data_IF_907606819417
#
_entry.id   IF_907606819417
#
_cell.length_a   1.000
_cell.length_b   1.000
_cell.length_c   1.000
_cell.angle_alpha   90.00
_cell.angle_beta   90.00
_cell.angle_gamma   90.00
#
_symmetry.space_group_name_H-M   'P 1'
#
loop_
_entity.id
_entity.type
_entity.pdbx_description
1 polymer ?
#
# COMPACT_ATOMS: atom_id res chain seq x y z
N UNK A 1 -6.62 -25.10 10.62
CA UNK A 1 -6.25 -23.75 10.65
C UNK A 1 -5.06 -23.76 9.57
N UNK A 2 -5.03 -23.49 7.95
CA UNK A 2 -3.85 -23.59 7.15
C UNK A 2 -3.03 -22.02 7.92
N UNK A 3 -1.80 -22.04 8.36
CA UNK A 3 -1.19 -21.02 8.45
C UNK A 3 -1.01 -20.65 6.80
N UNK A 4 -1.37 -19.35 6.56
CA UNK A 4 -1.27 -18.39 5.08
C UNK A 4 0.44 -18.53 4.80
N UNK A 5 1.37 -18.92 3.96
CA UNK A 5 2.24 -18.72 3.67
C UNK A 5 2.69 -16.92 3.97
N UNK A 6 4.03 -16.65 4.71
CA UNK A 6 4.30 -15.08 4.24
C UNK A 6 4.57 -15.30 2.81
N UNK A 7 4.02 -14.38 2.28
CA UNK A 7 4.59 -14.37 0.29
C UNK A 7 5.30 -13.07 0.67
N UNK A 8 6.62 -13.71 -0.05
CA UNK A 8 7.96 -13.28 -0.12
C UNK A 8 7.81 -12.13 -1.06
N UNK A 9 6.79 -11.54 -0.79
CA UNK A 9 6.50 -10.39 -2.35
C UNK A 9 6.03 -8.79 -1.28
N UNK A 10 7.19 -7.70 -1.90
CA UNK A 10 6.88 -6.54 -1.74
C UNK A 10 6.47 -5.68 -3.02
N UNK A 11 5.70 -4.55 -2.58
CA UNK A 11 4.98 -3.57 -3.31
C UNK A 11 5.53 -2.07 -3.19
N UNK A 12 6.33 -1.91 -4.03
CA UNK A 12 6.83 -0.38 -4.41
C UNK A 12 5.50 0.35 -4.77
N UNK A 13 4.99 1.53 -3.87
CA UNK A 13 3.67 2.60 -3.88
C UNK A 13 4.12 3.87 -4.24
N UNK A 14 3.78 4.49 -5.19
CA UNK A 14 4.06 6.28 -5.34
C UNK A 14 2.84 6.62 -4.98
N UNK A 15 2.45 7.14 -4.08
CA UNK A 15 1.28 7.46 -3.86
C UNK A 15 1.05 8.84 -4.59
N UNK A 16 -0.35 9.30 -5.57
CA UNK A 16 -0.80 9.94 -6.09
C UNK A 16 -1.69 11.29 -5.30
N UNK A 17 -1.61 12.51 -5.70
CA UNK A 17 -2.63 13.74 -5.00
C UNK A 17 -3.57 13.90 -5.87
N UNK A 18 -4.60 14.41 -5.09
CA UNK A 18 -6.16 14.88 -5.74
C UNK A 18 -7.10 13.60 -5.89
N UNK A 19 -6.64 12.14 -5.09
CA UNK A 19 -7.51 11.31 -5.21
C UNK A 19 -8.76 11.09 -3.64
N UNK A 20 -9.20 10.37 -4.16
CA UNK A 20 -10.62 9.96 -3.11
C UNK A 20 -9.84 9.18 -2.12
N UNK A 21 -8.90 9.28 -1.01
CA UNK A 21 -8.24 8.69 0.13
C UNK A 21 -6.48 8.76 -0.33
N UNK A 22 -5.94 7.14 0.26
CA UNK A 22 -4.80 6.79 -0.32
C UNK A 22 -5.12 6.14 -1.64
N UNK A 23 -4.27 6.51 -2.69
CA UNK A 23 -4.08 5.95 -4.18
C UNK A 23 -2.77 6.17 -4.92
N UNK A 24 -2.51 5.36 -5.00
CA UNK A 24 -1.05 4.99 -6.21
C UNK A 24 -0.52 4.50 -7.03
N UNK A 25 0.05 4.61 -8.16
CA UNK A 25 1.14 3.06 -8.79
C UNK A 25 1.99 2.74 -8.22
N UNK A 26 1.93 1.57 -8.47
CA UNK A 26 2.64 0.19 -7.81
C UNK A 26 3.63 -0.80 -8.56
N UNK A 27 4.38 -1.39 -8.55
CA UNK A 27 5.24 -2.71 -8.79
C UNK A 27 5.29 -3.29 -7.71
N UNK A 28 5.05 -4.57 -7.92
CA UNK A 28 5.40 -6.31 -7.35
C UNK A 28 6.90 -6.36 -7.79
N UNK A 29 7.98 -6.60 -6.70
CA UNK A 29 8.97 -7.27 -6.54
C UNK A 29 9.51 -8.58 -5.54
N UNK A 30 10.13 -9.44 -5.60
CA UNK A 30 10.57 -10.73 -4.70
C UNK A 30 11.69 -9.93 -3.70
N UNK A 31 11.21 -10.43 -2.52
CA UNK A 31 12.06 -9.93 -1.38
C UNK A 31 13.19 -10.72 -1.59
N UNK A 32 13.06 -11.98 -2.20
CA UNK A 32 14.70 -12.96 -2.52
C UNK A 32 15.18 -12.38 -3.59
N UNK A 33 14.76 -11.53 -4.75
CA UNK A 33 15.47 -11.26 -5.53
C UNK A 33 14.77 -10.17 -6.17
N UNK A 34 15.56 -8.81 -5.63
CA UNK A 34 14.72 -7.47 -6.05
C UNK A 34 14.83 -6.65 -7.43
N UNK A 35 15.09 -7.43 -7.73
CA UNK A 35 15.67 -7.07 -9.25
C UNK A 35 14.10 -7.54 -10.26
N UNK A 36 13.78 -8.68 -9.54
CA UNK A 36 12.46 -9.61 -10.46
C UNK A 36 12.05 -8.57 -9.90
N UNK A 37 10.63 -8.14 -11.30
CA UNK A 37 9.09 -7.72 -11.02
C UNK A 37 8.21 -9.27 -11.22
N UNK A 38 7.33 -9.13 -10.71
CA UNK A 38 6.27 -10.06 -10.65
C UNK A 38 5.27 -9.23 -11.45
N UNK A 39 4.14 -10.46 -11.76
CA UNK A 39 2.61 -9.78 -11.86
C UNK A 39 1.93 -10.03 -10.74
N UNK A 40 1.43 -8.88 -10.59
CA UNK A 40 0.16 -9.12 -9.35
C UNK A 40 -0.63 -9.86 -9.28
N UNK A 41 -1.38 -10.47 -10.50
CA UNK A 41 -2.09 -11.83 -10.80
C UNK A 41 -2.10 -12.57 -10.51
N UNK A 42 -0.96 -13.01 -11.13
CA UNK A 42 -0.27 -15.01 -10.58
C UNK A 42 0.73 -14.74 -9.06
N UNK A 43 0.64 -13.91 -8.63
CA UNK A 43 1.19 -13.85 -7.55
C UNK A 43 0.92 -13.55 -6.05
N UNK A 44 -0.30 -12.58 -6.27
CA UNK A 44 -1.00 -12.29 -5.08
C UNK A 44 -2.70 -12.74 -5.05
N UNK A 45 -3.08 -13.09 -3.47
CA UNK A 45 -4.62 -13.27 -3.25
C UNK A 45 -4.65 -12.51 -2.50
N UNK A 46 -6.25 -12.50 -2.14
CA UNK A 46 -6.99 -11.96 -1.24
C UNK A 46 -6.70 -12.49 0.25
N UNK A 47 -6.23 -11.78 1.18
CA UNK A 47 -5.79 -12.82 2.49
C UNK A 47 -4.54 -12.77 2.72
N UNK A 48 -3.87 -12.47 1.19
CA UNK A 48 -2.05 -12.72 1.46
C UNK A 48 -1.41 -11.21 2.21
N UNK A 49 -0.33 -11.81 2.82
CA UNK A 49 0.39 -10.52 3.52
C UNK A 49 1.43 -10.23 2.75
N UNK A 50 1.61 -8.85 2.65
CA UNK A 50 2.98 -7.97 1.91
C UNK A 50 3.22 -6.89 2.95
N UNK A 51 4.76 -6.72 2.27
CA UNK A 51 5.16 -5.54 2.51
C UNK A 51 5.10 -4.34 1.23
N UNK A 52 4.70 -3.06 2.05
CA UNK A 52 4.64 -1.73 1.04
C UNK A 52 6.03 -1.19 1.75
N UNK A 53 6.56 -0.64 0.58
CA UNK A 53 7.39 0.88 0.70
C UNK A 53 6.75 2.08 -0.18
N UNK A 54 5.98 2.56 0.50
CA UNK A 54 5.53 3.99 0.35
C UNK A 54 6.19 5.31 0.11
N UNK A 55 6.02 5.55 -1.25
CA UNK A 55 6.76 6.97 -1.97
C UNK A 55 5.37 8.41 -1.44
N UNK A 56 6.11 9.43 -0.95
CA UNK A 56 5.24 10.34 -1.31
C UNK A 56 5.35 11.04 -2.47
N UNK A 57 4.69 11.77 -3.29
CA UNK A 57 4.95 12.42 -4.48
C UNK A 57 6.03 13.57 -4.01
N UNK A 58 7.26 13.72 -4.82
CA UNK A 58 8.45 15.09 -4.72
C UNK A 58 8.93 14.17 -3.33
N UNK A 59 9.02 13.41 -2.50
CA UNK A 59 9.75 12.84 -2.03
C UNK A 59 10.93 11.46 -2.18
N UNK A 60 12.39 11.74 -2.04
CA UNK A 60 12.85 11.05 -2.16
C UNK A 60 13.43 9.53 -1.28
N UNK A 61 12.80 9.74 0.14
CA UNK A 61 12.88 8.18 0.65
C UNK A 61 11.39 7.66 0.75
N UNK A 62 11.25 6.71 1.16
CA UNK A 62 10.04 6.08 1.34
C UNK A 62 9.67 5.68 2.94
N UNK A 63 8.50 5.67 3.13
CA UNK A 63 8.20 5.18 4.58
C UNK A 63 7.53 3.89 4.03
N UNK A 64 8.22 2.63 5.03
CA UNK A 64 8.01 1.13 5.38
C UNK A 64 7.20 0.68 5.77
N UNK A 65 5.69 -0.27 5.34
CA UNK A 65 4.83 -0.75 6.08
C UNK A 65 5.05 -2.35 6.38
N UNK A 66 5.68 -3.00 7.56
CA UNK A 66 6.01 -4.07 7.50
C UNK A 66 4.75 -5.19 7.02
N UNK A 67 3.39 -5.07 7.31
CA UNK A 67 2.60 -5.53 7.13
C UNK A 67 1.43 -5.02 6.96
N UNK A 68 0.77 -5.31 5.33
CA UNK A 68 -0.53 -5.08 4.98
C UNK A 68 -1.18 -6.32 4.24
N UNK A 69 -2.61 -6.37 4.02
CA UNK A 69 -3.29 -7.70 3.86
C UNK A 69 -3.97 -7.30 2.80
N UNK A 70 -3.81 -8.28 1.18
CA UNK A 70 -4.48 -7.90 0.42
C UNK A 70 -5.88 -8.04 0.57
N UNK A 71 -6.58 -6.91 0.37
CA UNK A 71 -8.47 -7.30 1.02
C UNK A 71 -8.91 -7.75 -0.99
N UNK A 72 -8.74 -7.62 -2.25
CA UNK A 72 -8.95 -7.96 -2.73
C UNK A 72 -7.92 -7.45 -4.04
N UNK A 73 -7.93 -8.38 -5.20
CA UNK A 73 -7.34 -7.95 -6.23
C UNK A 73 -8.11 -7.80 -7.85
N UNK A 74 -7.95 -6.99 -8.93
CA UNK A 74 -8.78 -7.46 -10.01
C UNK A 74 -7.67 -7.03 -10.48
N UNK A 75 -7.68 -7.28 -12.12
CA UNK A 75 -6.74 -6.85 -13.50
C UNK A 75 -5.67 -6.00 -13.44
N UNK A 76 -6.39 -4.90 -12.99
CA UNK A 76 -5.78 -3.64 -13.28
C UNK A 76 -5.29 -2.95 -11.57
N UNK A 77 -5.65 -3.47 -10.71
CA UNK A 77 -5.90 -2.47 -9.14
C UNK A 77 -5.80 -3.74 -7.87
N UNK A 78 -5.27 -3.32 -7.04
CA UNK A 78 -5.55 -4.07 -5.54
C UNK A 78 -6.15 -2.78 -4.36
N UNK A 79 -6.89 -3.45 -3.59
CA UNK A 79 -6.74 -3.26 -2.27
C UNK A 79 -5.90 -3.54 -1.44
N UNK A 80 -5.35 -3.01 -0.88
CA UNK A 80 -4.44 -3.23 0.52
C UNK A 80 -4.86 -2.79 1.71
N UNK A 81 -4.88 -3.12 2.92
CA UNK A 81 -5.58 -2.57 4.32
C UNK A 81 -4.06 -2.59 5.02
N UNK A 82 -3.56 -1.72 5.59
CA UNK A 82 -2.63 -1.68 6.35
C UNK A 82 -3.10 -2.05 7.66
N UNK A 83 -2.12 -3.28 8.03
CA UNK A 83 -2.34 -4.02 9.43
C UNK A 83 -1.58 -3.15 10.89
N UNK A 84 -0.57 -2.59 10.60
CA UNK A 84 0.50 -2.34 11.48
C UNK A 84 1.63 -1.34 10.76
N UNK A 85 0.83 0.27 11.12
CA UNK A 85 1.31 1.58 10.95
C UNK A 85 2.33 1.82 12.44
N UNK A 86 3.87 2.48 12.04
CA UNK A 86 4.23 3.29 13.05
C UNK A 86 3.19 4.39 13.32
N UNK A 87 3.42 5.36 14.37
CA UNK A 87 3.49 6.47 14.60
C UNK A 87 3.78 7.83 13.46
N UNK A 88 5.19 7.71 13.20
CA UNK A 88 5.79 8.69 12.60
C UNK A 88 4.68 7.89 10.70
N UNK A 89 4.99 6.77 10.28
CA UNK A 89 4.04 6.47 9.08
C UNK A 89 2.47 7.27 8.89
N UNK A 90 1.92 7.06 10.27
CA UNK A 90 0.39 7.59 10.82
C UNK A 90 0.39 9.04 10.41
N UNK A 91 1.24 9.49 11.23
CA UNK A 91 1.56 11.28 11.04
C UNK A 91 1.49 11.83 9.57
N UNK A 92 2.64 10.91 8.79
CA UNK A 92 2.96 11.62 7.44
C UNK A 92 1.75 10.92 6.14
N UNK A 93 1.26 9.79 6.66
CA UNK A 93 0.07 9.53 5.59
C UNK A 93 -1.45 10.50 6.22
N UNK A 94 -1.37 10.99 7.67
CA UNK A 94 -2.35 11.79 7.49
C UNK A 94 -2.04 13.11 7.44
N UNK A 95 -0.97 13.61 7.25
CA UNK A 95 -0.09 14.90 6.79
C UNK A 95 -0.96 15.01 5.20
N UNK A 96 -0.13 13.96 4.38
CA UNK A 96 -0.58 13.73 2.94
C UNK A 96 -2.00 13.88 2.54
N UNK A 97 -2.72 12.85 3.40
CA UNK A 97 -3.77 13.33 3.34
C UNK A 97 -4.52 14.90 3.50
N UNK A 98 -4.00 15.63 4.52
CA UNK A 98 -4.60 16.73 4.47
C UNK A 98 -4.41 17.57 3.76
N UNK A 99 -3.02 17.25 3.30
CA UNK A 99 -2.43 18.41 2.03
C UNK A 99 -3.24 18.33 0.77
N UNK A 100 -3.94 17.17 0.34
CA UNK A 100 -4.90 17.22 -0.49
C UNK A 100 -6.44 17.42 -0.59
N UNK A 101 -6.96 17.68 0.82
CA UNK A 101 -7.81 18.08 0.97
C UNK A 101 -8.36 19.47 1.50
N UNK A 102 -8.32 20.30 0.09
CA UNK A 102 -9.39 21.55 -0.08
C UNK A 102 -10.18 21.57 -0.19
N UNK A 103 -11.16 20.09 -0.31
CA UNK A 103 -12.48 19.92 0.29
C UNK A 103 -12.95 18.49 0.87
N UNK A 104 -13.32 19.00 2.13
CA UNK A 104 -14.40 18.03 3.18
C UNK A 104 -13.48 16.71 3.64
N UNK A 105 -13.80 17.13 4.99
CA UNK A 105 -13.44 16.22 6.06
C UNK A 105 -14.69 15.33 6.16
N UNK A 106 -14.02 14.17 6.88
CA UNK A 106 -14.64 13.53 8.30
C UNK A 106 -13.61 12.38 9.07
N UNK A 107 -13.40 12.09 9.97
CA UNK A 107 -12.56 11.56 10.34
C UNK A 107 -13.31 10.15 10.33
N UNK A 108 -12.86 9.10 9.97
CA UNK A 108 -13.22 7.78 10.17
C UNK A 108 -11.91 6.72 10.87
N UNK A 109 -12.35 6.04 11.78
CA UNK A 109 -11.43 5.17 12.86
C UNK A 109 -11.26 4.00 11.87
N UNK A 110 -11.01 3.74 10.51
CA UNK A 110 -11.15 3.18 9.47
C UNK A 110 -9.77 2.63 9.31
N UNK A 111 -9.36 1.21 9.42
CA UNK A 111 -8.42 0.55 8.71
C UNK A 111 -7.76 1.33 7.60
N UNK A 112 -6.70 1.87 7.62
CA UNK A 112 -5.80 2.44 6.94
C UNK A 112 -5.96 2.16 5.27
N UNK A 113 -6.43 2.21 3.85
CA UNK A 113 -6.19 1.21 3.08
C UNK A 113 -5.71 1.96 1.72
N UNK A 114 -4.68 0.86 0.99
CA UNK A 114 -4.37 2.00 -0.24
C UNK A 114 -4.65 1.11 -1.35
N UNK A 115 -5.57 1.90 -2.41
CA UNK A 115 -5.88 1.15 -3.82
C UNK A 115 -4.26 1.63 -4.86
N UNK A 116 -3.58 0.64 -5.33
CA UNK A 116 -2.67 0.36 -6.30
C UNK A 116 -2.80 -0.26 -7.24
N UNK A 117 -2.53 0.79 -8.61
CA UNK A 117 -2.39 0.28 -9.33
C UNK A 117 -1.73 0.00 -10.14
N UNK A 118 -1.52 -1.15 -11.52
CA UNK A 118 -0.16 -1.24 -12.18
C UNK A 118 0.03 -1.61 -13.13
#
# INVERSE_FOLDING_TARGET
>A
MSLQPISRVAINCILAKGGSGLEGDGCLYDLSAPDRRLSPQTQLRAGDYVKLRLWLPDEDSHMSVELAEVDWIDSHRLKVDLLSLSPEVRAKLHQFKASQRVTRSTHDTTTEHILIRF
#
